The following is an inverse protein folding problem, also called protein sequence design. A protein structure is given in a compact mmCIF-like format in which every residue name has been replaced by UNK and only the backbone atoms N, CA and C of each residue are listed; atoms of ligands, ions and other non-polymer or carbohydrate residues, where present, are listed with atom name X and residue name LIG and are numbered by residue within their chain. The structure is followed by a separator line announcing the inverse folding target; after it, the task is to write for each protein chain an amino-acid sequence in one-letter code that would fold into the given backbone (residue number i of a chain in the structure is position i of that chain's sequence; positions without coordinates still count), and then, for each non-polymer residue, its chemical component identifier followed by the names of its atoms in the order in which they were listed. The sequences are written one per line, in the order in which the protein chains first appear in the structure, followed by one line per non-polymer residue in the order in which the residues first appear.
data_IF_228987186134
#
_entry.id   IF_228987186134
#
_cell.length_a   1.000
_cell.length_b   1.000
_cell.length_c   1.000
_cell.angle_alpha   90.00
_cell.angle_beta   90.00
_cell.angle_gamma   90.00
#
_symmetry.space_group_name_H-M   'P 1'
#
loop_
_entity.id
_entity.type
_entity.pdbx_description
1 polymer ?
#
# COMPACT_ATOMS: atom_id res chain seq x y z
N UNK A 1 -10.73 -5.73 14.96
CA UNK A 1 -11.59 -6.60 15.46
C UNK A 1 -11.30 -8.07 16.48
N UNK A 2 -9.93 -8.44 16.11
CA UNK A 2 -9.14 -9.73 16.55
C UNK A 2 -8.69 -9.04 18.01
N UNK A 3 -8.12 -7.90 17.67
CA UNK A 3 -7.57 -7.05 18.95
C UNK A 3 -9.20 -6.62 19.75
N UNK A 4 -9.85 -5.83 19.36
CA UNK A 4 -11.00 -5.54 20.60
C UNK A 4 -11.93 -7.12 21.14
N UNK A 5 -11.42 -7.98 20.34
CA UNK A 5 -12.31 -9.19 21.12
C UNK A 5 -11.24 -9.61 22.34
N UNK A 6 -9.85 -9.65 21.87
CA UNK A 6 -9.32 -9.91 22.91
C UNK A 6 -8.78 -9.03 24.09
N UNK A 7 -8.71 -7.37 23.95
CA UNK A 7 -9.33 -6.55 24.62
C UNK A 7 -10.33 -6.72 25.52
N UNK A 8 -11.49 -7.24 25.57
CA UNK A 8 -12.35 -7.76 26.35
C UNK A 8 -12.01 -9.04 26.93
N UNK A 9 -11.33 -9.82 26.77
CA UNK A 9 -10.75 -11.47 27.57
C UNK A 9 -9.44 -11.18 28.37
N UNK A 10 -8.96 -9.93 28.46
CA UNK A 10 -8.08 -9.13 28.96
C UNK A 10 -8.67 -8.19 30.20
N UNK A 11 -9.23 -8.43 31.46
CA UNK A 11 -9.48 -7.36 32.25
C UNK A 11 -10.80 -6.60 32.08
N UNK A 12 -11.33 -6.47 30.56
CA UNK A 12 -12.03 -5.39 30.92
C UNK A 12 -12.21 -4.13 30.60
N UNK A 13 -10.92 -3.24 30.54
CA UNK A 13 -10.00 -2.59 30.83
C UNK A 13 -8.95 -1.85 29.54
N UNK A 14 -8.94 -2.85 28.48
CA UNK A 14 -8.02 -2.00 27.41
C UNK A 14 -8.96 -1.13 26.37
N UNK A 15 -8.00 -0.12 26.75
CA UNK A 15 -8.31 1.12 26.27
C UNK A 15 -8.49 1.03 24.39
N UNK A 16 -8.89 -0.11 23.87
CA UNK A 16 -9.20 -0.24 22.50
C UNK A 16 -9.89 1.05 21.92
N UNK A 17 -9.51 1.56 21.35
CA UNK A 17 -10.84 2.95 20.78
C UNK A 17 -11.88 1.76 20.07
N UNK A 18 -13.45 1.91 20.24
CA UNK A 18 -14.59 1.47 20.15
C UNK A 18 -14.24 1.29 18.69
N UNK A 19 -13.60 1.71 17.92
CA UNK A 19 -14.08 1.68 16.46
C UNK A 19 -12.35 1.95 15.87
N UNK A 20 -11.66 0.58 15.30
CA UNK A 20 -10.32 0.48 14.73
C UNK A 20 -10.65 0.19 13.10
N UNK A 21 -10.48 1.20 12.27
CA UNK A 21 -10.80 1.22 11.21
C UNK A 21 -9.05 0.64 9.97
N UNK A 22 -9.10 -0.07 9.13
CA UNK A 22 -8.14 -0.46 8.14
C UNK A 22 -7.49 1.11 7.62
N UNK A 23 -6.39 1.15 7.62
CA UNK A 23 -6.14 2.61 7.24
C UNK A 23 -6.51 2.71 5.43
N UNK A 24 -6.86 2.38 4.58
CA UNK A 24 -7.06 1.77 3.28
C UNK A 24 -8.51 2.27 3.27
N UNK A 25 -9.40 2.03 4.21
CA UNK A 25 -10.65 2.12 4.11
C UNK A 25 -10.63 4.23 4.96
N UNK A 26 -10.06 4.40 5.59
CA UNK A 26 -9.62 5.43 6.02
C UNK A 26 -9.24 6.21 5.14
N UNK A 27 -8.57 5.90 4.16
CA UNK A 27 -7.89 6.43 2.85
C UNK A 27 -9.05 6.85 1.83
N UNK A 28 -9.97 5.89 1.37
CA UNK A 28 -10.64 6.10 1.08
C UNK A 28 -11.97 7.15 1.09
N UNK A 29 -12.08 7.43 2.43
CA UNK A 29 -13.14 8.24 2.99
C UNK A 29 -12.36 9.15 2.41
N UNK A 30 -11.10 10.01 2.69
CA UNK A 30 -10.40 10.53 2.40
C UNK A 30 -9.68 11.03 0.76
N UNK A 31 -10.30 9.63 0.23
CA UNK A 31 -10.01 10.21 -1.56
C UNK A 31 -10.20 11.09 -2.20
N UNK A 32 -11.28 12.17 -2.15
CA UNK A 32 -11.16 13.05 -2.82
C UNK A 32 -10.62 14.03 -2.73
N UNK A 33 -10.29 14.53 -1.04
CA UNK A 33 -9.30 15.41 -0.41
C UNK A 33 -7.80 14.94 -0.74
N UNK A 34 -7.22 13.78 -1.05
CA UNK A 34 -6.12 13.36 -1.16
C UNK A 34 -5.90 13.98 -3.19
N UNK A 35 -7.08 13.41 -3.68
CA UNK A 35 -7.08 13.58 -5.37
C UNK A 35 -6.76 15.41 -5.48
N UNK A 36 -7.26 16.15 -4.64
CA UNK A 36 -7.69 17.60 -4.50
C UNK A 36 -5.50 18.34 -4.38
N UNK A 37 -5.14 17.31 -3.49
CA UNK A 37 -3.26 17.20 -3.48
C UNK A 37 -2.14 16.68 -4.60
N UNK A 38 -3.19 15.58 -5.36
CA UNK A 38 -2.38 15.53 -6.26
C UNK A 38 -1.45 16.27 -7.37
N UNK A 39 -0.19 16.22 -7.30
CA UNK A 39 0.30 16.96 -8.29
C UNK A 39 1.48 16.43 -9.01
N UNK A 40 1.40 14.80 -9.33
CA UNK A 40 1.45 14.36 -10.72
C UNK A 40 0.17 13.62 -11.04
N UNK A 41 0.04 13.63 -12.74
CA UNK A 41 -1.30 12.98 -13.57
C UNK A 41 -0.73 11.57 -13.77
N UNK A 42 -1.60 10.61 -13.09
CA UNK A 42 -1.60 9.50 -13.01
C UNK A 42 -2.59 8.65 -13.79
N UNK A 43 -3.05 9.35 -14.82
CA UNK A 43 -4.24 9.05 -15.73
C UNK A 43 -3.90 7.71 -16.81
N UNK A 44 -2.57 8.00 -17.43
CA UNK A 44 -1.61 6.80 -17.88
C UNK A 44 -1.54 5.51 -17.30
N UNK A 45 -1.60 5.60 -15.88
CA UNK A 45 -1.18 4.66 -15.05
C UNK A 45 -2.59 3.06 -15.07
N UNK A 46 -1.84 2.33 -15.60
CA UNK A 46 -2.57 1.06 -15.33
C UNK A 46 -2.51 0.34 -14.65
N UNK A 47 -3.18 0.07 -13.34
CA UNK A 47 -3.29 0.25 -12.22
C UNK A 47 -3.72 -1.28 -12.00
N UNK A 48 -4.08 -1.93 -11.88
CA UNK A 48 -4.40 -3.75 -10.86
C UNK A 48 -4.41 -3.42 -9.59
N UNK A 49 -5.80 -3.94 -8.79
CA UNK A 49 -5.82 -4.45 -7.75
C UNK A 49 -5.62 -6.01 -6.97
N UNK A 50 -4.93 -5.88 -6.25
CA UNK A 50 -4.97 -6.89 -5.24
C UNK A 50 -5.55 -7.13 -4.18
N UNK A 51 -7.06 -7.49 -3.52
CA UNK A 51 -7.40 -7.00 -2.53
C UNK A 51 -7.40 -8.36 -1.71
N UNK A 52 -6.89 -7.94 -0.33
CA UNK A 52 -6.41 -8.25 0.65
C UNK A 52 -7.55 -9.74 1.23
N UNK A 53 -7.64 -10.66 1.29
CA UNK A 53 -8.53 -11.49 1.98
C UNK A 53 -9.07 -11.06 3.20
N UNK A 54 -8.29 -11.00 4.23
CA UNK A 54 -8.28 -10.49 5.39
C UNK A 54 -9.61 -9.25 5.42
N UNK A 55 -9.47 -8.49 4.53
CA UNK A 55 -10.68 -7.43 4.87
C UNK A 55 -11.77 -7.60 4.26
N UNK A 56 -12.37 -8.46 3.47
CA UNK A 56 -13.72 -9.02 2.63
C UNK A 56 -13.88 -10.68 3.08
N UNK A 57 -12.73 -11.03 3.24
CA UNK A 57 -13.23 -13.09 3.88
C UNK A 57 -14.00 -13.20 4.98
N UNK A 58 -12.77 -12.70 5.61
CA UNK A 58 -12.54 -12.90 7.07
C UNK A 58 -13.35 -11.74 8.41
N UNK A 59 -13.84 -10.68 7.37
CA UNK A 59 -15.01 -9.91 8.34
C UNK A 59 -16.13 -10.53 8.77
N UNK A 60 -16.72 -10.52 9.71
CA UNK A 60 -18.05 -11.33 9.81
C UNK A 60 -19.05 -9.94 9.35
N UNK A 61 -19.92 -10.92 8.55
CA UNK A 61 -21.49 -9.71 8.49
C UNK A 61 -21.97 -8.90 9.16
N UNK A 62 -21.35 -8.82 10.60
CA UNK A 62 -21.52 -7.84 11.63
C UNK A 62 -20.57 -6.97 11.71
N UNK A 63 -19.49 -6.86 10.70
CA UNK A 63 -18.94 -6.23 11.36
C UNK A 63 -19.06 -4.52 11.19
N UNK A 64 -18.82 -3.75 12.26
CA UNK A 64 -19.01 -2.50 12.37
C UNK A 64 -18.69 -1.36 11.50
N UNK A 65 -18.16 -1.59 9.93
CA UNK A 65 -18.24 -1.22 8.99
C UNK A 65 -19.45 -1.09 8.39
N UNK A 66 -19.83 0.40 8.48
CA UNK A 66 -20.87 1.33 8.45
C UNK A 66 -20.94 1.09 6.54
N UNK A 67 -21.85 0.22 6.18
CA UNK A 67 -22.18 -0.26 4.43
C UNK A 67 -22.17 1.64 3.76
N UNK A 68 -22.40 2.84 4.68
CA UNK A 68 -22.93 4.28 4.13
C UNK A 68 -21.29 4.47 4.10
N UNK A 69 -20.58 3.94 4.81
CA UNK A 69 -18.84 5.01 4.93
C UNK A 69 -18.26 4.41 3.28
N UNK A 70 -18.96 2.62 2.66
CA UNK A 70 -18.16 2.14 2.26
C UNK A 70 -18.16 1.33 1.11
N UNK A 71 -20.08 1.77 1.46
CA UNK A 71 -21.33 1.89 0.22
C UNK A 71 -21.15 -0.23 -0.10
N UNK A 72 -20.77 -1.14 0.91
CA UNK A 72 -21.05 -2.23 1.10
C UNK A 72 -19.84 -2.57 0.85
N UNK A 73 -18.76 -2.36 0.04
CA UNK A 73 -17.98 -3.00 -1.07
C UNK A 73 -16.85 -2.62 -0.73
N UNK A 74 -16.16 -3.93 0.28
CA UNK A 74 -14.77 -3.61 1.14
C UNK A 74 -14.05 -3.86 -0.31
N UNK A 75 -14.41 -4.58 -0.87
CA UNK A 75 -13.13 -5.09 -2.08
C UNK A 75 -13.19 -3.95 -3.09
N UNK A 76 -13.68 -2.86 -3.17
CA UNK A 76 -13.22 -1.87 -3.61
C UNK A 76 -12.68 -0.55 -3.08
N UNK A 77 -12.47 -0.20 -1.83
CA UNK A 77 -11.70 0.30 -0.90
C UNK A 77 -10.61 0.55 -2.20
N UNK A 78 -9.47 -0.22 -2.27
CA UNK A 78 -8.23 0.72 -2.80
C UNK A 78 -8.61 1.29 -4.76
N UNK A 79 -10.01 0.35 -4.98
CA UNK A 79 -10.29 0.76 -6.20
C UNK A 79 -10.65 2.17 -6.55
N UNK A 80 -11.58 2.62 -5.38
CA UNK A 80 -11.84 3.97 -5.38
C UNK A 80 -11.00 5.39 -4.57
N UNK A 81 -9.83 4.22 -4.09
CA UNK A 81 -8.50 5.55 -4.18
C UNK A 81 -7.91 5.69 -5.48
N UNK A 82 -7.68 4.58 -6.47
CA UNK A 82 -7.05 4.88 -7.60
C UNK A 82 -7.94 5.87 -8.46
N UNK A 83 -8.97 5.33 -8.60
CA UNK A 83 -10.23 6.15 -9.23
C UNK A 83 -10.19 7.47 -9.09
N UNK A 84 -9.82 8.04 -8.24
CA UNK A 84 -10.15 9.46 -7.65
C UNK A 84 -8.72 10.03 -8.25
N UNK A 85 -7.60 9.06 -7.90
CA UNK A 85 -6.83 9.48 -8.03
C UNK A 85 -6.44 9.74 -10.08
N UNK A 86 -7.11 9.58 -10.42
CA UNK A 86 -7.54 9.49 -11.82
C UNK A 86 -6.73 7.96 -12.59
N UNK A 87 -6.55 6.80 -11.97
CA UNK A 87 -5.50 6.21 -12.51
C UNK A 87 -6.51 5.58 -13.11
N UNK A 88 -6.37 4.53 -14.29
CA UNK A 88 -7.27 3.21 -14.78
C UNK A 88 -6.95 1.96 -14.32
N UNK A 89 -7.96 1.95 -13.45
CA UNK A 89 -8.01 0.49 -12.96
C UNK A 89 -8.70 -0.60 -14.03
N UNK A 90 -7.77 -1.54 -13.85
CA UNK A 90 -7.86 -2.85 -14.91
C UNK A 90 -8.05 -4.04 -14.63
N UNK A 91 -8.88 -4.54 -14.42
CA UNK A 91 -9.52 -5.75 -13.53
C UNK A 91 -8.38 -6.80 -14.31
N UNK A 92 -8.06 -8.01 -14.11
CA UNK A 92 -7.81 -8.83 -14.21
C UNK A 92 -8.39 -10.67 -13.80
N UNK A 93 -8.30 -11.61 -14.69
CA UNK A 93 -8.61 -12.78 -14.56
C UNK A 93 -9.04 -13.17 -13.25
N UNK A 94 -7.85 -13.38 -12.93
CA UNK A 94 -7.83 -13.82 -11.43
C UNK A 94 -7.64 -13.30 -9.82
N UNK A 95 -7.89 -11.71 -10.40
CA UNK A 95 -8.17 -10.56 -9.42
C UNK A 95 -8.49 -11.05 -7.99
N UNK A 96 -9.65 -11.73 -7.62
CA UNK A 96 -10.02 -12.30 -6.39
C UNK A 96 -9.34 -13.17 -6.01
N UNK A 97 -8.22 -14.12 -6.39
CA UNK A 97 -7.64 -15.17 -5.72
C UNK A 97 -6.64 -14.84 -4.85
N UNK A 98 -6.61 -15.95 -3.94
CA UNK A 98 -5.33 -15.51 -2.99
C UNK A 98 -3.82 -14.92 -3.54
N UNK A 99 -3.08 -13.97 -3.08
CA UNK A 99 -2.17 -14.06 -3.16
C UNK A 99 -0.54 -15.07 -3.00
N UNK A 100 -1.08 -16.20 -2.22
CA UNK A 100 -0.56 -17.11 -1.96
C UNK A 100 -0.05 -16.66 -0.13
N UNK A 101 0.27 -15.87 0.09
CA UNK A 101 0.54 -16.08 1.32
C UNK A 101 -0.77 -16.40 2.36
N UNK A 102 -0.10 -17.37 2.97
CA UNK A 102 -0.44 -17.96 3.94
C UNK A 102 0.53 -18.77 4.96
N UNK A 103 0.32 -18.26 6.28
CA UNK A 103 2.04 -18.28 7.19
C UNK A 103 1.79 -19.61 7.40
N UNK A 104 0.64 -20.75 7.20
CA UNK A 104 1.33 -22.46 6.94
C UNK A 104 2.00 -22.35 5.87
N UNK A 105 1.65 -21.82 4.43
CA UNK A 105 2.15 -22.03 3.01
C UNK A 105 3.63 -21.38 3.21
N UNK A 106 3.80 -20.01 3.38
CA UNK A 106 5.09 -19.55 3.55
C UNK A 106 6.13 -20.35 4.05
N UNK A 107 5.92 -21.28 4.84
CA UNK A 107 6.84 -22.09 5.86
C UNK A 107 7.22 -23.77 5.50
N UNK A 108 5.71 -24.00 4.86
CA UNK A 108 6.16 -25.46 4.81
C UNK A 108 5.51 -26.08 3.23
N UNK A 109 5.36 -24.90 2.59
CA UNK A 109 4.45 -25.09 0.77
C UNK A 109 5.21 -23.87 0.17
N UNK A 110 6.84 -23.45 0.35
CA UNK A 110 7.00 -22.61 0.05
C UNK A 110 7.27 -22.29 -2.28
N UNK A 111 7.07 -23.08 -2.57
CA UNK A 111 7.47 -23.06 -3.99
C UNK A 111 5.72 -22.89 -4.56
N UNK A 112 5.00 -24.01 -3.84
CA UNK A 112 3.38 -23.74 -3.97
C UNK A 112 2.99 -22.13 -4.01
N UNK A 113 3.12 -21.28 -2.84
CA UNK A 113 3.41 -19.88 -2.74
C UNK A 113 3.89 -19.06 -3.73
N UNK A 114 4.84 -19.55 -3.93
CA UNK A 114 5.61 -18.92 -4.96
C UNK A 114 5.05 -19.00 -6.61
N UNK A 115 4.93 -20.01 -6.60
CA UNK A 115 4.03 -20.65 -8.45
C UNK A 115 2.78 -19.65 -8.17
N UNK A 116 1.60 -19.70 -7.03
CA UNK A 116 0.82 -19.24 -6.81
C UNK A 116 0.98 -17.71 -6.85
N UNK A 117 1.70 -17.16 -6.23
CA UNK A 117 2.01 -15.31 -6.22
C UNK A 117 2.15 -15.32 -7.96
N UNK A 118 3.51 -15.76 -8.27
CA UNK A 118 3.91 -15.45 -9.79
C UNK A 118 2.43 -15.92 -10.90
N UNK A 119 2.20 -17.03 -10.85
CA UNK A 119 1.29 -17.54 -12.04
C UNK A 119 0.12 -17.24 -12.03
N UNK A 120 -0.96 -16.83 -10.61
CA UNK A 120 -2.12 -16.96 -10.75
C UNK A 120 -2.17 -14.90 -10.41
N UNK A 121 -1.45 -14.50 -10.08
CA UNK A 121 -1.43 -12.99 -9.64
C UNK A 121 -0.49 -12.11 -10.62
N UNK A 122 0.92 -11.75 -11.06
CA UNK A 122 1.63 -10.83 -11.58
C UNK A 122 1.74 -11.66 -12.95
N UNK A 123 1.61 -12.73 -13.17
CA UNK A 123 1.96 -13.04 -14.48
C UNK A 123 0.33 -12.83 -15.63
N UNK A 124 -0.77 -12.93 -14.97
CA UNK A 124 -1.92 -12.22 -15.29
C UNK A 124 -2.14 -10.77 -15.79
N UNK A 125 -1.86 -10.07 -14.48
CA UNK A 125 -1.63 -8.79 -14.33
C UNK A 125 -0.71 -8.32 -15.40
N UNK A 126 0.29 -8.77 -15.58
CA UNK A 126 1.47 -7.93 -16.86
C UNK A 126 0.38 -8.89 -18.19
N UNK A 127 0.61 -9.90 -18.29
CA UNK A 127 0.32 -10.59 -19.85
C UNK A 127 -1.15 -10.01 -19.97
N UNK A 128 -2.17 -10.42 -19.37
CA UNK A 128 -3.73 -10.16 -19.71
C UNK A 128 -3.90 -8.44 -19.67
N UNK A 129 -3.98 -8.16 -18.45
CA UNK A 129 -4.47 -6.90 -17.57
C UNK A 129 -2.75 -5.64 -18.65
N UNK A 130 -1.70 -5.90 -19.12
CA UNK A 130 -1.28 -4.87 -18.97
C UNK A 130 -0.35 -4.01 -18.01
N UNK A 131 -0.41 -3.91 -16.82
CA UNK A 131 -0.64 -3.41 -15.49
C UNK A 131 0.83 -2.85 -15.47
N UNK A 132 1.26 -1.53 -15.36
CA UNK A 132 2.07 -0.67 -14.61
C UNK A 132 2.45 -1.17 -13.56
N UNK A 133 1.11 -1.12 -12.34
CA UNK A 133 1.90 -1.29 -10.75
C UNK A 133 0.31 -2.23 -10.49
N UNK A 134 0.55 -3.14 -9.56
CA UNK A 134 -0.52 -3.85 -8.63
C UNK A 134 -0.24 -3.03 -7.31
N UNK A 135 -1.74 -2.77 -6.80
CA UNK A 135 -1.93 -2.17 -5.47
C UNK A 135 -2.12 -3.18 -4.80
N UNK A 136 -1.81 -3.12 -3.51
CA UNK A 136 -2.56 -3.52 -2.36
C UNK A 136 -2.84 -2.50 -1.05
N UNK A 137 -3.46 -3.61 -0.20
CA UNK A 137 -3.58 -2.87 1.37
C UNK A 137 -3.27 -3.53 2.88
N UNK A 138 -2.46 -4.77 2.32
CA UNK A 138 -2.16 -5.86 3.10
C UNK A 138 -0.78 -5.86 2.91
N UNK A 139 0.09 -6.05 4.39
CA UNK A 139 1.45 -6.17 3.83
C UNK A 139 2.28 -6.91 3.93
N UNK A 140 1.47 -8.39 4.26
CA UNK A 140 1.69 -9.88 3.91
C UNK A 140 1.45 -10.01 2.34
N UNK A 141 0.53 -9.89 2.00
CA UNK A 141 0.30 -9.56 0.10
C UNK A 141 1.53 -9.23 -0.93
N UNK A 142 1.43 -7.87 -0.23
CA UNK A 142 2.54 -6.96 -0.77
C UNK A 142 3.51 -7.70 -0.59
N UNK A 143 4.18 -7.77 0.18
CA UNK A 143 5.84 -8.28 0.94
C UNK A 143 5.58 -9.81 -0.14
N UNK A 144 4.37 -10.51 -0.06
CA UNK A 144 4.46 -12.13 -1.07
C UNK A 144 4.89 -11.96 -2.35
N UNK A 145 3.82 -10.56 -3.07
CA UNK A 145 3.65 -10.45 -4.61
C UNK A 145 4.97 -10.17 -4.85
N UNK A 146 5.74 -9.00 -4.31
CA UNK A 146 6.76 -8.54 -4.91
C UNK A 146 8.04 -9.29 -4.35
N UNK A 147 8.23 -9.87 -3.16
CA UNK A 147 9.59 -10.85 -3.04
C UNK A 147 9.74 -11.69 -3.72
N UNK A 148 8.69 -12.64 -3.91
CA UNK A 148 8.54 -13.51 -5.11
C UNK A 148 8.85 -13.56 -6.81
N UNK A 149 9.06 -12.20 -6.96
CA UNK A 149 8.63 -11.47 -8.51
C UNK A 149 10.65 -12.06 -8.50
N UNK A 150 11.32 -11.43 -7.43
CA UNK A 150 12.65 -10.84 -7.21
C UNK A 150 13.34 -12.88 -7.55
N UNK A 151 12.50 -13.81 -6.28
CA UNK A 151 12.85 -15.32 -6.28
C UNK A 151 12.71 -16.08 -7.84
N UNK A 152 11.46 -15.62 -8.74
CA UNK A 152 11.34 -15.82 -9.86
C UNK A 152 12.30 -15.68 -10.72
N UNK A 153 12.79 -14.44 -10.71
CA UNK A 153 13.69 -13.82 -11.66
C UNK A 153 14.73 -14.97 -11.81
N UNK A 154 15.47 -15.22 -10.46
CA UNK A 154 16.41 -16.21 -10.14
C UNK A 154 15.86 -17.16 -10.84
N UNK A 155 15.08 -18.17 -10.81
CA UNK A 155 14.31 -18.86 -11.37
C UNK A 155 14.10 -19.26 -13.10
N UNK A 156 14.38 -17.82 -13.65
CA UNK A 156 13.96 -17.50 -15.23
C UNK A 156 12.77 -17.32 -15.36
N UNK A 157 12.05 -16.75 -14.28
CA UNK A 157 9.98 -16.81 -14.83
C UNK A 157 10.37 -15.07 -14.32
N UNK A 158 11.17 -14.22 -14.78
CA UNK A 158 11.05 -12.59 -14.34
C UNK A 158 9.80 -11.90 -14.87
N UNK A 159 9.25 -11.89 -14.08
CA UNK A 159 8.57 -10.21 -13.86
C UNK A 159 8.97 -9.25 -12.80
N UNK A 160 8.66 -7.88 -13.15
CA UNK A 160 9.03 -6.50 -12.59
C UNK A 160 8.11 -6.00 -12.45
N UNK A 161 6.96 -6.57 -12.29
CA UNK A 161 5.89 -5.65 -11.76
C UNK A 161 5.71 -4.82 -10.29
N UNK A 162 5.86 -3.30 -10.34
CA UNK A 162 6.05 -2.88 -8.86
C UNK A 162 4.53 -3.33 -8.27
N UNK A 163 4.76 -3.63 -6.48
CA UNK A 163 3.74 -3.98 -6.15
C UNK A 163 3.39 -3.25 -5.02
N UNK A 164 2.88 -2.04 -5.02
CA UNK A 164 2.44 -0.26 -4.06
C UNK A 164 1.45 -0.99 -2.76
N UNK A 165 2.13 -0.30 -1.93
CA UNK A 165 0.27 -0.04 -0.89
C UNK A 165 -0.37 0.90 -1.46
N UNK A 166 -1.44 0.78 -1.60
CA UNK A 166 -2.52 2.22 -1.65
C UNK A 166 -1.93 3.71 -0.96
N UNK A 167 -1.63 3.35 -0.01
CA UNK A 167 -1.51 5.03 0.77
C UNK A 167 -0.03 5.28 -0.02
N UNK A 168 1.38 4.03 -0.64
CA UNK A 168 2.50 4.77 -1.15
C UNK A 168 2.46 5.01 -2.40
N UNK A 169 1.56 4.92 -3.31
CA UNK A 169 0.60 5.36 -4.59
C UNK A 169 0.08 6.99 -4.54
N UNK A 170 -0.36 6.72 -3.58
CA UNK A 170 -1.41 7.98 -3.35
C UNK A 170 -0.42 8.96 -2.78
N UNK A 171 0.81 8.87 -1.61
CA UNK A 171 2.30 9.81 -1.13
C UNK A 171 2.76 10.08 -2.76
N UNK A 172 2.77 9.15 -3.15
CA UNK A 172 3.58 9.07 -4.80
C UNK A 172 3.58 10.58 -5.55
N UNK A 173 2.27 10.01 -6.11
CA UNK A 173 1.25 10.94 -7.09
C UNK A 173 1.24 12.27 -6.27
N UNK A 174 0.82 12.61 -5.08
CA UNK A 174 0.92 13.97 -4.06
C UNK A 174 2.27 14.41 -4.13
N UNK A 175 3.77 13.83 -4.80
CA UNK A 175 4.48 14.68 -4.86
C UNK A 175 5.81 14.20 -3.50
N UNK A 176 5.45 12.89 -2.91
CA UNK A 176 6.41 12.50 -2.17
C UNK A 176 7.44 11.85 -2.62
N UNK A 177 8.71 12.40 -1.96
CA UNK A 177 10.29 11.87 -2.21
C UNK A 177 10.13 9.86 -2.04
N UNK A 178 10.27 9.37 -3.08
CA UNK A 178 10.18 8.29 -3.92
C UNK A 178 10.46 7.30 -2.93
N UNK A 179 11.94 7.47 -2.48
CA UNK A 179 13.21 7.15 -1.34
C UNK A 179 12.95 7.44 -0.17
N UNK A 180 13.09 9.03 0.10
CA UNK A 180 12.72 9.14 1.49
C UNK A 180 11.57 8.40 1.84
N UNK A 181 10.50 8.95 1.50
CA UNK A 181 8.79 8.73 2.21
C UNK A 181 8.23 7.52 1.39
N UNK A 182 8.42 7.38 0.43
CA UNK A 182 7.56 5.96 0.01
C UNK A 182 8.56 4.92 -0.28
N UNK A 183 9.68 4.99 0.70
CA UNK A 183 10.87 3.75 0.58
C UNK A 183 10.66 3.09 -0.86
N UNK A 184 10.90 3.80 -2.29
CA UNK A 184 10.89 2.40 -3.35
C UNK A 184 12.00 1.69 -3.54
N UNK A 185 13.12 1.83 -2.29
CA UNK A 185 14.19 1.16 -2.47
C UNK A 185 13.94 -0.14 -1.30
N UNK A 186 13.00 -0.60 -0.96
CA UNK A 186 12.90 -1.37 -0.05
C UNK A 186 11.96 -2.34 -0.64
N UNK A 187 11.21 -1.95 -1.79
CA UNK A 187 10.63 -3.07 -2.68
C UNK A 187 11.76 -4.08 -3.84
N UNK A 188 11.54 -5.54 -3.64
CA UNK A 188 12.23 -6.34 -4.74
C UNK A 188 11.63 -6.22 -6.39
N UNK A 189 10.89 -5.49 -6.57
CA UNK A 189 10.43 -5.09 -8.10
C UNK A 189 10.57 -3.59 -8.28
N UNK A 190 11.25 -3.52 -9.49
CA UNK A 190 11.75 -2.27 -9.75
C UNK A 190 10.40 -1.29 -9.42
N UNK A 191 10.49 0.23 -9.07
CA UNK A 191 9.59 0.80 -9.42
C UNK A 191 10.23 2.41 -10.46
N UNK A 192 11.01 2.03 -10.97
CA UNK A 192 11.44 3.02 -11.96
C UNK A 192 10.37 3.04 -13.09
N UNK A 193 10.32 2.08 -13.28
CA UNK A 193 9.63 2.45 -14.80
C UNK A 193 7.87 2.71 -14.59
N UNK A 194 7.77 2.58 -13.21
CA UNK A 194 6.55 3.55 -12.53
C UNK A 194 6.38 4.81 -12.98
N UNK A 195 7.95 5.18 -12.02
CA UNK A 195 8.33 6.60 -11.99
C UNK A 195 8.39 7.43 -13.33
N UNK A 196 8.98 6.66 -14.36
CA UNK A 196 9.06 7.16 -15.67
C UNK A 196 8.32 7.69 -16.06
N UNK A 197 6.74 6.75 -15.95
CA UNK A 197 5.81 7.00 -16.20
C UNK A 197 5.06 7.67 -16.08
N UNK A 198 5.56 8.19 -14.26
CA UNK A 198 4.75 9.36 -13.88
C UNK A 198 5.12 10.47 -14.22
N UNK A 199 6.66 10.51 -14.83
CA UNK A 199 7.77 11.55 -14.74
C UNK A 199 8.55 11.94 -14.03
N UNK A 200 8.36 11.14 -12.64
CA UNK A 200 9.43 11.62 -11.66
C UNK A 200 10.66 11.12 -12.41
N UNK A 201 11.33 12.35 -12.17
CA UNK A 201 13.05 11.91 -12.49
C UNK A 201 13.60 11.14 -11.11
N UNK A 202 13.19 9.90 -11.20
CA UNK A 202 13.77 9.20 -10.07
C UNK A 202 15.20 9.01 -9.97
N UNK A 203 16.21 8.77 -11.02
CA UNK A 203 17.66 8.97 -10.96
C UNK A 203 18.18 10.32 -10.25
N UNK A 204 17.43 11.64 -10.22
CA UNK A 204 18.08 12.85 -9.17
C UNK A 204 17.41 12.61 -8.30
N UNK A 205 16.10 11.97 -7.71
CA UNK A 205 15.56 11.66 -6.19
C UNK A 205 16.71 10.64 -6.07
N UNK A 206 16.83 9.48 -6.58
CA UNK A 206 17.75 8.44 -6.12
C UNK A 206 18.97 9.23 -5.60
N UNK A 207 20.01 9.84 -6.32
CA UNK A 207 20.96 10.58 -5.92
C UNK A 207 21.21 11.96 -4.72
N UNK A 208 20.02 12.20 -4.88
CA UNK A 208 19.64 13.55 -3.76
C UNK A 208 19.66 12.29 -2.31
N UNK A 209 18.82 11.20 -2.44
CA UNK A 209 18.64 10.10 -1.26
C UNK A 209 20.04 9.41 -0.65
N UNK A 210 20.80 9.15 -1.87
CA UNK A 210 22.20 8.56 -1.52
C UNK A 210 23.02 9.77 -0.73
N UNK A 211 23.03 11.21 -1.21
CA UNK A 211 23.78 12.06 -0.60
C UNK A 211 23.15 12.03 0.70
N UNK A 212 21.52 12.30 1.02
CA UNK A 212 21.15 12.27 2.44
C UNK A 212 21.24 11.33 3.24
N UNK A 213 21.87 10.14 2.79
CA UNK A 213 22.56 8.94 3.90
C UNK A 213 23.44 9.37 4.00
N UNK A 214 24.56 9.77 3.01
CA UNK A 214 26.17 9.99 3.07
C UNK A 214 26.04 11.10 4.57
N UNK A 215 24.95 12.20 4.19
CA UNK A 215 24.94 13.35 4.96
C UNK A 215 24.97 12.81 6.86
N UNK A 216 23.67 11.65 6.95
CA UNK A 216 23.61 11.00 8.18
C UNK A 216 25.18 10.56 8.65
N UNK A 217 25.52 9.57 7.72
CA UNK A 217 26.68 8.85 8.28
C UNK A 217 27.94 9.49 8.83
N UNK A 218 27.80 10.71 7.82
CA UNK A 218 28.82 12.00 8.43
C UNK A 218 28.38 12.24 10.16
N UNK A 219 27.02 11.55 10.65
CA UNK A 219 27.01 12.74 11.92
C UNK A 219 26.14 14.05 11.41
N UNK A 220 25.17 14.13 10.04
CA UNK A 220 24.52 15.33 10.41
C UNK A 220 23.18 14.35 10.76
N UNK A 221 22.18 15.71 10.80
CA UNK A 221 21.17 15.33 11.57
C UNK A 221 20.12 14.71 10.98
N UNK A 222 19.81 13.91 11.13
CA UNK A 222 18.46 12.92 10.61
C UNK A 222 16.69 14.10 10.24
N UNK A 223 16.88 14.35 9.37
CA UNK A 223 15.59 14.76 8.74
C UNK A 223 14.07 13.98 9.63
N UNK A 224 13.61 14.69 10.32
CA UNK A 224 12.60 14.03 11.10
C UNK A 224 11.39 13.58 10.05
N UNK A 225 11.55 12.77 9.38
CA UNK A 225 10.23 12.75 8.19
C UNK A 225 8.98 12.36 8.80
N UNK A 226 8.91 11.82 9.51
CA UNK A 226 7.81 11.10 10.28
C UNK A 226 7.79 12.20 11.90
N UNK A 227 7.71 13.57 11.91
CA UNK A 227 7.02 14.45 13.34
C UNK A 227 5.83 14.46 12.60
N UNK A 228 4.96 14.06 13.50
CA UNK A 228 3.34 14.04 13.37
C UNK A 228 3.22 15.64 13.30
N UNK A 229 4.10 16.58 13.75
CA UNK A 229 3.74 17.97 14.40
C UNK A 229 3.65 18.55 12.91
N UNK A 230 4.81 18.09 11.99
CA UNK A 230 4.97 18.60 10.50
C UNK A 230 3.73 18.02 9.69
N UNK A 231 3.36 17.07 10.09
CA UNK A 231 2.37 15.98 9.31
C UNK A 231 0.58 16.82 9.51
N UNK A 232 0.51 17.03 11.27
CA UNK A 232 -0.81 17.75 11.07
C UNK A 232 -0.63 19.42 11.02
N UNK A 233 0.25 19.65 11.48
CA UNK A 233 0.10 21.66 10.45
C UNK A 233 0.33 22.14 8.92
N UNK A 234 0.42 20.86 8.43
CA UNK A 234 0.46 21.71 6.85
C UNK A 234 -0.59 21.92 6.03
N UNK A 235 -1.54 21.15 6.33
CA UNK A 235 -2.92 21.61 5.67
C UNK A 235 -4.14 22.63 6.20
N UNK A 236 -4.11 23.22 5.08
CA UNK A 236 -5.58 23.92 5.66
C UNK A 236 -6.65 23.09 5.86
N UNK A 237 -7.27 23.92 7.24
CA UNK A 237 -8.26 22.79 7.84
C UNK A 237 -8.52 21.32 8.69
N UNK A 238 -6.84 21.05 9.15
CA UNK A 238 -6.83 20.60 9.49
C UNK A 238 -6.71 20.56 11.16
N UNK A 239 -7.85 20.82 11.56
CA UNK A 239 -7.94 21.01 13.34
C UNK A 239 -7.53 19.04 13.52
N UNK A 240 -5.88 19.31 13.92
CA UNK A 240 -5.31 18.29 14.59
C UNK A 240 -5.89 17.69 15.73
N UNK A 241 -6.24 16.48 15.86
CA UNK A 241 -6.67 15.49 17.30
C UNK A 241 -5.08 15.64 17.76
N UNK A 242 -5.15 16.61 18.78
CA UNK A 242 -4.43 16.93 20.14
C UNK A 242 -4.32 15.59 20.78
N UNK A 243 -3.42 14.99 20.53
CA UNK A 243 -3.43 13.54 21.57
C UNK A 243 -2.29 14.19 23.11
N UNK A 244 -2.75 14.67 23.73
CA UNK A 244 -2.45 15.25 25.13
C UNK A 244 -1.71 13.94 25.17
N UNK A 245 -0.54 13.69 25.18
CA UNK A 245 0.42 12.99 26.23
C UNK A 245 0.47 13.20 27.88
N UNK A 246 -0.46 12.77 28.64
CA UNK A 246 -0.50 13.11 30.06
C UNK A 246 0.18 12.33 30.33
N UNK A 247 1.74 13.17 30.93
CA UNK A 247 2.99 12.79 31.41
C UNK A 247 2.64 12.06 33.06
#
# INVERSE_FOLDING_TARGET
QILGKLGRLVDGKLLIPEEVVHYSEWLHVMRDRIAERQVIDASEVRATIHPACHVYKMVPSDAIYDDKILGGNRVAVSTGIMEALGTQVIDYKTWYDCCGFGFRHIISEREFTRSFAIDRKIKVAVEEAKADVMIGHDTGCITTLDKNQWIGKAAGKGYDLPVLADCQFAALVCGAHPYKIVQSHWHASSTETLMEKLGIDWQQKKADFEAYLKQIEAGGEQENLYDPRRMITSGPGFKGIRIEHQA
#
